data_IF_253171899526
#
_entry.id   IF_253171899526
#
_cell.length_a   1.000
_cell.length_b   1.000
_cell.length_c   1.000
_cell.angle_alpha   90.00
_cell.angle_beta   90.00
_cell.angle_gamma   90.00
#
_symmetry.space_group_name_H-M   'P 1'
#
loop_
_entity.id
_entity.type
_entity.pdbx_description
1 polymer ?
#
# COMPACT_ATOMS: atom_id res chain seq x y z
N UNK A 1 18.84 -25.26 8.61
CA UNK A 1 18.48 -23.79 8.51
C UNK A 1 17.92 -23.31 7.29
N UNK A 2 16.55 -22.60 7.32
CA UNK A 2 15.72 -22.37 6.58
C UNK A 2 15.73 -20.88 6.54
N UNK A 3 16.63 -20.70 5.21
CA UNK A 3 17.21 -18.78 5.02
C UNK A 3 15.32 -18.40 4.48
N UNK A 4 14.88 -17.37 5.42
CA UNK A 4 13.83 -17.19 5.17
C UNK A 4 13.66 -16.12 4.71
N UNK A 5 12.52 -15.72 3.96
CA UNK A 5 12.19 -15.07 2.59
C UNK A 5 10.80 -14.54 3.32
N UNK A 6 11.48 -12.90 3.03
CA UNK A 6 9.84 -12.05 3.14
C UNK A 6 9.99 -11.38 1.94
N UNK A 7 8.70 -10.73 2.02
CA UNK A 7 8.46 -9.58 0.57
C UNK A 7 8.09 -8.60 1.53
N UNK A 8 8.83 -7.74 0.88
CA UNK A 8 9.45 -6.51 1.07
C UNK A 8 8.31 -5.36 0.22
N UNK A 9 7.40 -4.77 0.22
CA UNK A 9 6.57 -3.74 -0.42
C UNK A 9 6.56 -1.99 0.05
N UNK A 10 7.19 -1.70 -1.13
CA UNK A 10 7.54 -0.15 -0.76
C UNK A 10 5.80 0.54 -0.98
N UNK A 11 5.57 1.12 -0.07
CA UNK A 11 4.28 1.87 0.37
C UNK A 11 4.50 3.56 -0.64
N UNK A 12 3.91 3.54 -1.46
CA UNK A 12 3.48 5.13 -2.38
C UNK A 12 2.47 4.87 -2.66
N UNK A 13 2.24 6.67 -3.27
CA UNK A 13 0.70 7.06 -3.78
C UNK A 13 0.40 5.77 -5.22
N UNK A 14 1.67 5.77 -5.97
CA UNK A 14 1.52 4.85 -6.90
C UNK A 14 0.85 3.68 -6.53
N UNK A 15 0.81 2.64 -5.89
CA UNK A 15 0.96 1.59 -5.49
C UNK A 15 0.02 0.96 -4.10
N UNK A 16 -0.46 2.22 -3.55
CA UNK A 16 -1.45 1.55 -2.28
C UNK A 16 -2.60 0.99 -2.68
N UNK A 17 -3.34 1.71 -3.56
CA UNK A 17 -4.53 1.23 -3.97
C UNK A 17 -4.69 -0.17 -3.90
N UNK A 18 -3.61 -0.68 -4.36
CA UNK A 18 -3.37 -2.63 -4.12
C UNK A 18 -2.92 -3.10 -3.21
N UNK A 19 -2.77 -2.71 -2.04
CA UNK A 19 -1.87 -3.03 -0.56
C UNK A 19 -2.83 -4.77 -0.55
N UNK A 20 -4.12 -4.21 -0.62
CA UNK A 20 -4.76 -5.53 -0.35
C UNK A 20 -4.31 -6.91 -0.95
N UNK A 21 -4.52 -6.45 -2.12
CA UNK A 21 -4.04 -7.57 -3.10
C UNK A 21 -2.11 -8.15 -3.07
N UNK A 22 -1.23 -7.19 -2.74
CA UNK A 22 0.05 -7.60 -2.36
C UNK A 22 0.04 -8.58 -1.08
N UNK A 23 -0.69 -8.23 0.10
CA UNK A 23 -0.63 -8.47 1.32
C UNK A 23 -0.74 -10.02 1.09
N UNK A 24 -2.27 -10.78 0.36
CA UNK A 24 -2.42 -11.93 -0.06
C UNK A 24 -1.26 -12.04 -0.66
N UNK A 25 -1.26 -11.66 -2.22
CA UNK A 25 -0.14 -12.54 -2.61
C UNK A 25 1.17 -13.14 -1.80
N UNK A 26 1.78 -12.50 -1.19
CA UNK A 26 3.03 -12.63 -0.33
C UNK A 26 2.27 -14.10 0.94
N UNK A 27 1.43 -12.98 1.65
CA UNK A 27 1.22 -14.12 2.69
C UNK A 27 0.05 -15.55 2.28
N UNK A 28 -0.61 -15.70 1.48
CA UNK A 28 -1.53 -16.49 0.98
C UNK A 28 -1.11 -17.16 -0.25
N UNK A 29 -0.78 -16.70 -1.08
CA UNK A 29 -0.30 -17.38 -2.33
C UNK A 29 1.50 -18.01 -2.10
N UNK A 30 2.13 -17.04 -1.85
CA UNK A 30 3.63 -17.27 -1.77
C UNK A 30 3.92 -18.02 -0.16
N UNK A 31 3.35 -17.70 0.95
CA UNK A 31 3.08 -18.04 1.89
C UNK A 31 4.62 -17.55 2.88
N UNK A 32 5.15 -16.72 2.28
CA UNK A 32 5.75 -15.50 2.84
C UNK A 32 5.45 -14.17 3.80
N UNK A 33 6.45 -13.88 4.82
CA UNK A 33 5.96 -12.92 5.41
C UNK A 33 5.97 -11.62 4.62
N UNK A 34 4.83 -10.44 4.69
CA UNK A 34 4.98 -9.23 4.27
C UNK A 34 5.46 -8.86 5.40
N UNK A 35 6.19 -7.22 4.21
CA UNK A 35 7.07 -6.08 5.31
C UNK A 35 6.41 -4.80 4.55
N UNK A 36 6.00 -3.93 5.17
CA UNK A 36 5.98 -2.69 4.34
C UNK A 36 6.77 -1.07 5.04
N UNK A 37 7.19 -1.01 3.89
CA UNK A 37 8.12 0.62 4.07
C UNK A 37 7.10 1.67 3.53
N UNK A 38 7.12 2.87 3.87
CA UNK A 38 6.44 3.69 3.73
C UNK A 38 6.91 4.54 3.39
N UNK A 39 6.93 5.54 1.60
CA UNK A 39 7.89 6.62 1.38
C UNK A 39 7.52 8.04 2.20
N UNK A 40 8.14 8.71 2.85
CA UNK A 40 8.05 9.70 3.62
C UNK A 40 8.79 10.85 2.70
N UNK A 41 9.54 10.49 1.66
CA UNK A 41 10.51 11.51 0.84
C UNK A 41 10.78 11.09 -0.62
N UNK A 42 10.49 11.69 -1.58
CA UNK A 42 9.81 13.01 -1.71
C UNK A 42 8.58 12.91 -1.65
N UNK A 43 7.34 14.18 -0.63
CA UNK A 43 6.42 14.21 -0.47
C UNK A 43 5.60 14.02 -1.37
N UNK A 44 6.06 14.11 -2.52
CA UNK A 44 4.93 13.96 -3.62
C UNK A 44 4.34 12.48 -3.90
N UNK A 45 5.26 11.15 -3.66
CA UNK A 45 5.80 10.04 -3.52
C UNK A 45 4.55 9.41 -2.57
N UNK A 46 4.51 10.14 -1.31
CA UNK A 46 3.80 9.85 -0.07
C UNK A 46 2.33 9.50 -0.73
N UNK A 47 1.70 8.19 0.21
CA UNK A 47 0.54 7.81 0.05
C UNK A 47 -0.12 8.63 0.51
N UNK A 48 0.08 9.14 1.68
CA UNK A 48 -0.21 10.60 2.55
C UNK A 48 -0.93 11.76 1.40
N UNK A 49 -0.55 11.99 0.24
CA UNK A 49 -1.09 13.11 -1.12
C UNK A 49 -2.12 12.32 -1.36
N UNK A 50 -2.82 11.25 -1.21
CA UNK A 50 -4.36 10.96 -2.12
C UNK A 50 -5.21 11.47 -1.52
N UNK A 51 -6.05 11.70 -2.33
CA UNK A 51 -7.81 12.49 -2.25
C UNK A 51 -8.15 11.74 -1.04
N UNK A 52 -9.11 12.40 -0.28
CA UNK A 52 -8.88 11.82 1.45
C UNK A 52 -9.85 10.51 1.17
N UNK A 53 -11.00 10.77 -0.01
CA UNK A 53 -11.86 9.95 -0.46
C UNK A 53 -11.11 8.15 -1.10
N UNK A 54 -9.93 8.67 -1.36
CA UNK A 54 -9.05 7.33 -2.05
C UNK A 54 -8.75 6.98 -0.64
N UNK A 55 -7.47 7.80 0.17
CA UNK A 55 -7.34 7.33 1.56
C UNK A 55 -8.15 6.19 2.12
N UNK A 56 -9.53 6.67 2.29
CA UNK A 56 -10.70 6.17 2.93
C UNK A 56 -10.79 4.73 2.15
N UNK A 57 -11.12 4.53 0.91
CA UNK A 57 -10.66 2.97 0.49
C UNK A 57 -9.75 2.51 0.81
N UNK A 58 -8.75 2.62 0.67
CA UNK A 58 -7.54 1.71 1.14
C UNK A 58 -7.67 1.68 2.77
N UNK A 59 -8.06 2.39 3.65
CA UNK A 59 -8.90 2.08 5.19
C UNK A 59 -9.32 0.88 5.10
N UNK A 60 -10.40 1.43 4.59
CA UNK A 60 -11.45 0.27 4.74
C UNK A 60 -10.98 -0.83 4.12
N UNK A 61 -10.16 -1.26 2.86
CA UNK A 61 -9.81 -2.15 2.78
C UNK A 61 -8.66 -3.14 3.70
N UNK A 62 -7.72 -2.35 4.26
CA UNK A 62 -6.73 -2.36 4.41
C UNK A 62 -7.93 -3.24 6.82
N UNK A 63 -8.53 -2.39 6.91
CA UNK A 63 -9.85 -2.94 8.21
C UNK A 63 -10.30 -4.39 7.74
N UNK A 64 -9.97 -4.68 6.49
CA UNK A 64 -10.93 -5.96 5.41
C UNK A 64 -9.86 -6.88 5.98
N UNK A 65 -8.78 -6.35 5.72
CA UNK A 65 -7.87 -7.64 5.03
C UNK A 65 -7.42 -8.16 6.87
N UNK A 66 -7.25 -7.23 7.79
CA UNK A 66 -7.21 -7.54 9.50
C UNK A 66 -7.83 -9.18 9.74
N UNK A 67 -9.16 -9.04 8.83
CA UNK A 67 -9.87 -10.36 9.24
C UNK A 67 -9.40 -11.27 8.57
N UNK A 68 -8.93 -11.13 6.78
CA UNK A 68 -8.91 -12.02 6.18
C UNK A 68 -7.55 -12.82 6.37
N UNK A 69 -6.45 -11.89 6.49
CA UNK A 69 -5.07 -12.72 6.89
C UNK A 69 -5.41 -13.39 8.31
N UNK A 70 -6.32 -13.62 8.76
CA UNK A 70 -6.42 -14.43 9.88
C UNK A 70 -6.76 -16.09 9.52
N UNK A 71 -7.73 -16.13 8.43
CA UNK A 71 -7.87 -16.99 7.63
C UNK A 71 -6.70 -17.58 6.80
N UNK A 72 -5.70 -17.29 6.58
CA UNK A 72 -4.26 -17.62 6.23
C UNK A 72 -3.46 -19.24 6.67
N UNK A 73 -3.39 -20.31 6.09
CA UNK A 73 -2.73 -20.91 7.38
C UNK A 73 -1.42 -20.55 7.77
N UNK A 74 -0.69 -19.87 7.06
CA UNK A 74 0.81 -19.35 7.49
C UNK A 74 0.74 -18.38 8.58
N UNK A 75 -0.24 -17.66 9.22
CA UNK A 75 -0.96 -16.64 9.66
C UNK A 75 -1.55 -17.46 10.87
N UNK A 76 -2.00 -18.42 10.56
CA UNK A 76 -2.79 -19.28 11.73
C UNK A 76 -1.46 -20.29 12.63
N UNK A 77 -0.98 -20.66 12.22
CA UNK A 77 0.03 -21.62 12.38
C UNK A 77 1.77 -20.65 13.37
N UNK A 78 1.10 -19.49 12.77
CA UNK A 78 2.28 -18.91 13.71
C UNK A 78 2.03 -17.04 14.63
N UNK A 79 1.96 -17.64 15.89
CA UNK A 79 1.03 -16.67 16.59
C UNK A 79 2.28 -15.01 16.77
N UNK A 80 3.52 -14.70 17.06
CA UNK A 80 4.11 -14.46 16.48
C UNK A 80 4.03 -13.46 15.03
N UNK A 81 3.37 -14.41 13.87
CA UNK A 81 3.68 -13.92 12.57
C UNK A 81 2.36 -13.15 12.52
N UNK A 82 1.06 -13.50 13.21
CA UNK A 82 0.21 -13.16 13.19
C UNK A 82 0.15 -11.75 14.06
N UNK A 83 0.87 -11.37 14.91
CA UNK A 83 0.66 -10.12 15.90
C UNK A 83 1.31 -8.98 14.89
N UNK A 84 2.54 -9.52 13.75
CA UNK A 84 3.36 -8.65 13.01
C UNK A 84 2.37 -8.57 12.33
N UNK A 85 1.59 -9.01 11.58
CA UNK A 85 0.94 -9.15 10.13
C UNK A 85 -0.13 -7.72 10.57
N UNK A 86 -0.81 -8.31 11.67
CA UNK A 86 -1.61 -7.19 12.06
C UNK A 86 -1.46 -5.86 12.52
N UNK A 87 0.01 -5.90 12.60
CA UNK A 87 0.88 -4.53 13.09
C UNK A 87 1.02 -3.91 11.51
N UNK A 88 1.49 -4.81 10.79
CA UNK A 88 1.87 -3.86 9.66
C UNK A 88 0.54 -3.49 8.95
N UNK A 89 -0.54 -3.60 9.15
CA UNK A 89 -1.58 -3.27 8.71
C UNK A 89 -2.34 -2.13 9.25
N UNK A 90 -2.04 -2.29 10.86
CA UNK A 90 -2.20 -0.98 11.45
C UNK A 90 -1.38 0.00 11.20
N UNK A 91 -0.17 -0.17 11.10
CA UNK A 91 1.06 0.97 10.75
C UNK A 91 0.49 1.71 9.39
N UNK A 92 0.17 1.16 8.17
CA UNK A 92 -0.17 2.05 7.49
C UNK A 92 -1.54 2.28 7.15
N UNK A 93 -2.31 1.88 8.50
CA UNK A 93 -3.46 2.52 8.78
C UNK A 93 -3.19 3.85 9.16
N UNK A 94 -2.62 4.21 10.48
CA UNK A 94 -2.28 5.04 11.27
C UNK A 94 -1.33 6.47 10.31
N UNK A 95 -0.58 5.18 9.46
CA UNK A 95 0.61 6.42 8.20
C UNK A 95 -0.87 7.06 7.79
N UNK A 96 -1.29 6.67 6.59
CA UNK A 96 -2.77 7.02 6.27
C UNK A 96 -3.53 8.27 6.94
N UNK A 97 -3.81 8.26 8.03
CA UNK A 97 -4.74 8.88 9.27
C UNK A 97 -3.68 9.82 9.70
N UNK A 98 -2.41 10.19 9.36
CA UNK A 98 -1.80 10.73 10.11
C UNK A 98 -1.37 12.15 10.00
N UNK A 99 -1.41 12.17 8.49
CA UNK A 99 -1.35 13.58 7.71
C UNK A 99 -2.17 13.65 6.09
N UNK A 100 -2.67 14.99 6.36
CA UNK A 100 -3.14 15.01 4.82
C UNK A 100 -2.60 15.92 4.05
N UNK A 101 -1.95 15.44 2.78
CA UNK A 101 -1.00 16.17 1.98
C UNK A 101 -1.54 16.16 0.74
N UNK A 102 -2.94 16.04 0.55
CA UNK A 102 -3.57 16.24 -0.94
C UNK A 102 -3.64 17.71 -1.30
N UNK A 103 -3.85 19.16 -0.21
CA UNK A 103 -4.00 19.86 -1.38
C UNK A 103 -3.05 20.92 -1.33
N UNK A 104 -1.83 19.90 -1.07
CA UNK A 104 -0.18 20.67 -0.90
C UNK A 104 0.76 20.10 -1.75
N UNK A 105 0.42 18.58 -2.07
CA UNK A 105 1.22 17.60 -2.86
C UNK A 105 0.84 16.58 -4.19
N UNK A 106 -0.26 16.93 -4.28
CA UNK A 106 -1.18 15.73 -5.01
C UNK A 106 -1.21 15.98 -6.40
N UNK A 107 -0.89 17.60 -6.58
CA UNK A 107 -0.25 17.93 -8.26
C UNK A 107 1.04 17.50 -8.63
N UNK A 108 1.86 17.65 -7.65
CA UNK A 108 3.34 17.42 -8.15
C UNK A 108 3.24 15.48 -8.00
N UNK A 109 2.41 14.77 -7.28
CA UNK A 109 2.19 13.52 -7.84
C UNK A 109 1.95 13.28 -9.04
N UNK A 110 0.82 14.26 -9.44
CA UNK A 110 0.20 13.97 -10.58
C UNK A 110 1.47 14.37 -12.26
N UNK A 111 1.78 15.45 -11.69
CA UNK A 111 2.81 15.87 -12.41
C UNK A 111 4.03 15.09 -12.49
N UNK A 112 4.53 14.43 -11.37
CA UNK A 112 5.48 13.38 -11.39
C UNK A 112 5.00 12.07 -12.28
N UNK A 113 3.87 11.65 -12.04
CA UNK A 113 3.73 10.60 -12.95
C UNK A 113 3.34 11.31 -14.75
N UNK A 114 2.49 11.96 -14.93
CA UNK A 114 2.77 12.03 -16.28
C UNK A 114 4.29 12.09 -16.78
N UNK A 115 5.73 12.71 -15.92
CA UNK A 115 6.73 13.04 -16.67
C UNK A 115 7.60 11.33 -16.79
N UNK A 116 7.23 10.44 -15.70
CA UNK A 116 7.46 9.12 -15.79
C UNK A 116 6.52 7.95 -16.80
N UNK A 117 5.44 8.52 -17.59
CA UNK A 117 5.02 8.06 -18.41
C UNK A 117 5.21 8.60 -19.73
N UNK A 118 5.58 9.61 -20.02
CA UNK A 118 6.06 9.91 -21.25
C UNK A 118 7.58 9.49 -21.24
N UNK A 119 8.44 9.11 -20.03
CA UNK A 119 9.55 8.75 -20.26
C UNK A 119 9.52 7.56 -21.10
N UNK A 120 8.58 6.45 -19.80
CA UNK A 120 8.64 4.91 -19.82
C UNK A 120 7.40 4.37 -20.94
N UNK A 121 6.80 5.33 -21.87
CA UNK A 121 5.65 4.77 -22.58
C UNK A 121 4.41 3.89 -21.99
N UNK A 122 4.14 4.39 -20.61
CA UNK A 122 3.28 3.82 -20.02
C UNK A 122 2.22 5.13 -19.22
N UNK A 123 1.39 4.84 -18.64
CA UNK A 123 0.21 5.34 -18.49
C UNK A 123 -0.40 5.30 -16.68
N UNK A 124 -0.44 5.88 -15.89
CA UNK A 124 0.14 5.37 -14.37
C UNK A 124 -2.11 5.50 -14.03
N UNK A 125 -2.41 5.95 -15.21
CA UNK A 125 -4.39 5.57 -14.80
C UNK A 125 -4.61 4.23 -15.15
N UNK A 126 -4.06 3.80 -16.05
CA UNK A 126 -3.95 2.22 -16.14
C UNK A 126 -3.62 1.72 -15.30
N UNK A 127 -2.85 1.93 -14.60
CA UNK A 127 -2.81 0.93 -13.46
C UNK A 127 -3.61 1.36 -12.02
N UNK A 128 -4.10 2.85 -11.81
CA UNK A 128 -4.75 3.34 -10.89
C UNK A 128 -5.45 3.90 -11.11
N UNK A 129 -6.70 3.42 -12.10
CA UNK A 129 -8.11 3.79 -12.45
C UNK A 129 -8.82 4.78 -11.60
N UNK A 130 -8.42 4.85 -10.04
CA UNK A 130 -9.45 4.66 -9.41
C UNK A 130 -8.52 6.77 -9.19
N UNK A 131 -7.71 6.96 -9.70
CA UNK A 131 -7.33 8.53 -9.77
C UNK A 131 -7.82 9.24 -10.66
N UNK A 132 -8.58 8.34 -11.93
CA UNK A 132 -9.14 9.83 -12.94
C UNK A 132 -9.74 10.46 -12.48
N UNK A 133 -10.74 10.17 -11.68
CA UNK A 133 -11.65 11.52 -10.69
C UNK A 133 -10.89 12.70 -11.18
N UNK A 134 -9.40 12.61 -10.28
CA UNK A 134 -8.66 13.26 -9.30
C UNK A 134 -7.70 14.14 -10.25
N UNK A 135 -7.61 13.73 -11.69
CA UNK A 135 -6.09 14.37 -12.41
C UNK A 135 -7.04 15.92 -12.88
#
# INVERSE_FOLDING_TARGET
NVSRVVGAFTVQANNIMQIDKVIDYFLNKMGIIFYSHRVNYPMSLSAQVLPPELKQQVITKLEAMKKTVLTYSLVQENELLKKVTLQQIQDNINFLQAKCMYNTHWQDCIAFNHNLDKTRGQDFLTANPEFAPYV
#
